data_IF_213592603930
#
_entry.id   IF_213592603930
#
_cell.length_a   1.000
_cell.length_b   1.000
_cell.length_c   1.000
_cell.angle_alpha   90.00
_cell.angle_beta   90.00
_cell.angle_gamma   90.00
#
_symmetry.space_group_name_H-M   'P 1'
#
loop_
_entity.id
_entity.type
_entity.pdbx_description
1 polymer ?
#
# COMPACT_ATOMS: atom_id res chain seq x y z
N UNK A 1 -9.58 15.51 5.59
CA UNK A 1 -9.10 13.85 5.56
C UNK A 1 -8.18 13.65 6.01
N UNK A 2 -7.33 12.75 6.03
CA UNK A 2 -5.83 12.11 5.85
C UNK A 2 -5.74 11.45 5.04
N UNK A 3 -4.69 10.73 4.41
CA UNK A 3 -4.28 9.93 3.60
C UNK A 3 -3.40 8.93 4.00
N UNK A 4 -3.26 7.57 4.19
CA UNK A 4 -2.15 6.81 4.70
C UNK A 4 -1.69 5.86 3.54
N UNK A 5 -0.12 5.94 3.00
CA UNK A 5 0.47 5.42 2.09
C UNK A 5 0.80 3.91 2.82
N UNK A 6 -0.04 2.93 1.77
CA UNK A 6 0.19 1.85 2.11
C UNK A 6 1.08 0.91 1.34
N UNK A 7 2.10 0.33 1.20
CA UNK A 7 3.22 -0.55 0.32
C UNK A 7 3.15 -2.20 0.84
N UNK A 8 2.47 -2.62 -0.11
CA UNK A 8 2.56 -3.85 -0.59
C UNK A 8 3.78 -4.69 -1.09
N UNK A 9 4.55 -5.61 -0.42
CA UNK A 9 5.91 -5.63 -0.83
C UNK A 9 6.04 -7.20 -0.45
N UNK A 10 6.41 -8.12 -1.80
CA UNK A 10 6.44 -9.68 -1.77
C UNK A 10 7.57 -9.94 -2.08
N UNK A 11 8.29 -10.91 -1.81
CA UNK A 11 9.15 -11.36 -1.83
C UNK A 11 8.80 -13.19 -2.51
N UNK A 12 8.71 -13.25 -3.79
CA UNK A 12 8.27 -14.54 -3.86
C UNK A 12 6.67 -15.14 -3.93
N UNK A 13 6.35 -15.50 -2.60
CA UNK A 13 5.06 -16.00 -1.74
C UNK A 13 4.77 -15.08 -0.92
N UNK A 14 5.77 -14.80 0.12
CA UNK A 14 6.03 -14.25 1.41
C UNK A 14 5.63 -12.89 0.99
N UNK A 15 4.15 -11.92 0.84
CA UNK A 15 3.98 -10.00 1.05
C UNK A 15 3.81 -9.70 2.34
N UNK A 16 4.28 -8.37 2.53
CA UNK A 16 4.20 -7.85 3.69
C UNK A 16 3.41 -6.70 3.58
N UNK A 17 2.74 -6.05 4.35
CA UNK A 17 2.31 -4.35 4.37
C UNK A 17 3.00 -3.45 4.82
N UNK A 18 3.71 -2.59 4.38
CA UNK A 18 4.35 -1.65 5.00
C UNK A 18 3.59 -0.14 5.23
N UNK A 19 3.18 0.54 6.02
CA UNK A 19 2.40 2.18 6.00
C UNK A 19 3.38 3.00 6.43
N UNK A 20 3.14 4.58 6.29
CA UNK A 20 3.66 5.12 7.37
C UNK A 20 3.11 5.70 7.91
N UNK A 21 3.92 6.28 9.31
CA UNK A 21 2.73 6.61 10.71
C UNK A 21 2.04 8.49 10.38
N UNK A 22 2.90 8.99 9.17
CA UNK A 22 2.29 10.26 9.14
C UNK A 22 1.97 10.09 7.86
N UNK A 23 0.66 10.46 8.03
CA UNK A 23 -0.79 10.75 7.31
C UNK A 23 -0.24 12.15 6.21
N UNK A 24 -0.90 11.61 4.86
CA UNK A 24 -0.97 12.70 3.98
C UNK A 24 -2.12 13.43 3.69
N UNK A 25 -1.97 15.03 3.85
CA UNK A 25 -3.25 15.87 3.56
C UNK A 25 -4.23 15.85 2.88
N UNK A 26 -3.34 14.86 1.26
CA UNK A 26 -4.56 14.83 0.61
C UNK A 26 -3.96 13.51 -0.39
N UNK A 27 -5.42 12.85 -1.49
CA UNK A 27 -4.83 11.58 -1.86
C UNK A 27 -3.61 12.16 -2.65
N UNK A 28 -4.06 13.12 -3.66
CA UNK A 28 -2.99 13.75 -4.20
C UNK A 28 -1.65 13.88 -4.08
N UNK A 29 -1.42 14.64 -2.79
CA UNK A 29 -0.41 14.05 -2.45
C UNK A 29 0.29 12.91 -1.78
N UNK A 30 -0.61 12.15 -1.61
CA UNK A 30 0.08 10.91 -1.27
C UNK A 30 0.43 10.37 -3.08
N UNK A 31 -0.49 10.16 -4.03
CA UNK A 31 -0.37 9.76 -5.47
C UNK A 31 1.24 10.18 -5.64
N UNK A 32 1.63 11.35 -5.91
CA UNK A 32 2.74 12.25 -6.35
C UNK A 32 3.63 11.58 -5.24
N UNK A 33 3.80 10.81 -4.23
CA UNK A 33 4.84 10.76 -3.51
C UNK A 33 5.13 9.10 -3.73
N UNK A 34 4.00 8.21 -3.97
CA UNK A 34 4.00 6.71 -5.04
C UNK A 34 5.34 6.75 -5.79
N UNK A 35 5.14 7.31 -6.57
CA UNK A 35 6.26 7.55 -8.22
C UNK A 35 7.96 7.51 -7.20
N UNK A 36 8.15 8.39 -6.10
CA UNK A 36 8.99 8.06 -5.74
C UNK A 36 9.52 7.34 -4.92
N UNK A 37 8.65 7.12 -4.01
CA UNK A 37 8.69 5.57 -3.29
C UNK A 37 8.86 4.11 -4.30
N UNK A 38 7.87 4.07 -5.39
CA UNK A 38 7.99 2.54 -6.10
C UNK A 38 9.54 3.03 -6.91
N UNK A 39 10.16 4.29 -7.41
CA UNK A 39 11.33 4.04 -7.86
C UNK A 39 12.71 3.51 -6.66
N UNK A 40 12.52 4.06 -5.36
CA UNK A 40 13.22 3.97 -4.23
C UNK A 40 13.04 2.13 -4.01
N UNK A 41 12.01 1.56 -3.89
CA UNK A 41 12.09 0.16 -3.77
C UNK A 41 12.29 -0.70 -5.07
N UNK A 42 12.27 0.04 -6.36
CA UNK A 42 12.22 -0.69 -7.10
C UNK A 42 13.96 -1.04 -7.68
N UNK A 43 15.14 0.12 -6.90
CA UNK A 43 15.89 0.11 -6.42
C UNK A 43 17.00 -0.73 -5.22
N UNK A 44 16.17 -0.65 -4.41
CA UNK A 44 16.50 -1.66 -3.64
C UNK A 44 15.97 -3.18 -3.52
N UNK A 45 15.34 -3.24 -3.84
CA UNK A 45 14.37 -4.39 -3.77
C UNK A 45 14.09 -5.01 -5.33
N UNK A 46 14.90 -5.17 -6.41
CA UNK A 46 14.44 -5.22 -7.55
C UNK A 46 13.80 -6.69 -8.03
N UNK A 47 14.11 -7.28 -6.76
CA UNK A 47 13.65 -8.78 -7.60
C UNK A 47 12.39 -8.77 -6.70
N UNK A 48 11.44 -7.46 -6.00
CA UNK A 48 10.41 -7.66 -5.00
C UNK A 48 9.51 -7.49 -6.29
N UNK A 49 7.89 -7.71 -5.80
CA UNK A 49 6.65 -7.79 -6.72
C UNK A 49 6.12 -6.56 -5.59
N UNK A 50 4.88 -6.06 -5.86
CA UNK A 50 4.22 -4.78 -5.38
C UNK A 50 3.50 -3.82 -6.01
N UNK A 51 2.41 -3.51 -5.13
CA UNK A 51 2.15 -2.31 -4.96
C UNK A 51 1.56 -0.96 -4.18
N UNK A 52 1.38 0.37 -4.08
CA UNK A 52 1.28 1.03 -4.06
C UNK A 52 0.26 1.50 -3.58
N UNK A 53 -0.51 1.94 -2.50
CA UNK A 53 -1.82 2.78 -2.43
C UNK A 53 -2.01 3.93 -1.42
N UNK A 54 -2.98 4.44 -1.56
CA UNK A 54 -3.70 5.81 -0.86
C UNK A 54 -4.49 5.88 -0.42
N UNK A 55 -4.92 5.44 0.87
CA UNK A 55 -6.03 4.84 1.78
C UNK A 55 -6.26 5.93 2.76
N UNK A 56 -7.60 6.35 2.55
CA UNK A 56 -7.84 7.65 3.81
C UNK A 56 -8.46 6.51 4.85
N UNK A 57 -8.54 7.18 6.33
CA UNK A 57 -8.54 6.77 7.45
C UNK A 57 -9.40 5.27 7.32
N UNK A 58 -10.53 5.36 7.31
CA UNK A 58 -11.50 4.28 7.35
C UNK A 58 -11.30 3.14 5.95
N UNK A 59 -10.54 3.57 5.09
CA UNK A 59 -10.28 1.97 3.99
C UNK A 59 -9.01 1.72 4.89
N UNK A 60 -7.92 2.63 5.41
CA UNK A 60 -6.96 1.94 6.46
C UNK A 60 -7.20 1.31 7.96
N UNK A 61 -8.34 1.56 8.07
CA UNK A 61 -8.80 1.05 9.60
C UNK A 61 -9.46 -0.66 9.40
N UNK A 62 -9.97 -0.65 8.06
CA UNK A 62 -10.76 -1.60 7.87
C UNK A 62 -9.33 -2.68 7.23
N UNK A 63 -8.39 -2.50 6.06
CA UNK A 63 -7.03 -2.94 5.72
C UNK A 63 -6.20 -3.90 7.02
N UNK A 64 -6.04 -2.73 7.91
CA UNK A 64 -5.87 -3.03 9.36
C UNK A 64 -6.48 -4.17 9.93
N UNK A 65 -7.82 -3.89 10.18
CA UNK A 65 -8.51 -4.86 10.28
C UNK A 65 -8.31 -6.71 9.89
N UNK A 66 -8.02 -6.52 8.73
CA UNK A 66 -8.67 -7.56 7.95
C UNK A 66 -6.75 -8.13 8.20
N UNK A 67 -5.87 -7.39 8.18
CA UNK A 67 -4.45 -7.82 8.19
C UNK A 67 -4.44 -8.73 9.49
N UNK A 68 -5.16 -8.47 10.83
CA UNK A 68 -5.32 -8.63 12.25
C UNK A 68 -5.76 -9.91 11.78
N UNK A 69 -6.96 -10.41 11.12
CA UNK A 69 -7.73 -11.05 10.98
C UNK A 69 -7.06 -12.26 10.00
N UNK A 70 -6.25 -12.17 9.53
CA UNK A 70 -4.94 -12.97 8.11
C UNK A 70 -5.30 -12.94 7.15
N UNK A 71 -5.34 -11.69 6.74
CA UNK A 71 -5.29 -10.95 5.24
C UNK A 71 -4.37 -12.04 4.36
N UNK A 72 -4.19 -12.48 3.26
CA UNK A 72 -3.59 -13.19 2.12
C UNK A 72 -3.24 -11.67 1.03
N UNK A 73 -1.99 -11.42 1.69
CA UNK A 73 -1.06 -10.26 0.65
C UNK A 73 -1.23 -10.70 -0.72
N UNK A 74 -1.26 -11.57 -0.93
CA UNK A 74 -0.44 -12.11 -2.62
C UNK A 74 -1.75 -11.54 -3.40
N UNK A 75 -1.25 -10.53 -3.65
CA UNK A 75 -2.38 -9.89 -5.05
C UNK A 75 -3.22 -10.50 -5.76
N UNK A 76 -3.16 -11.54 -5.92
CA UNK A 76 -4.35 -12.39 -6.60
C UNK A 76 -6.25 -12.51 -5.91
N UNK A 77 -5.58 -12.05 -4.59
CA UNK A 77 -7.07 -12.46 -4.13
C UNK A 77 -7.64 -11.63 -2.99
N UNK A 78 -6.78 -10.43 -2.84
CA UNK A 78 -7.13 -9.05 -1.71
C UNK A 78 -7.81 -8.23 -2.44
N UNK A 79 -9.03 -8.24 -1.88
CA UNK A 79 -10.58 -7.11 -2.28
C UNK A 79 -9.60 -5.96 -1.59
N UNK A 80 -8.43 -5.29 -2.04
CA UNK A 80 -8.16 -3.80 -1.98
C UNK A 80 -9.32 -2.85 -2.41
N UNK A 81 -9.33 -1.48 -1.48
CA UNK A 81 -10.27 -0.87 -2.29
C UNK A 81 -10.21 -0.25 -3.66
N UNK A 82 -10.93 -0.17 -4.46
CA UNK A 82 -10.57 0.36 -6.08
C UNK A 82 -9.80 1.29 -6.13
N UNK A 83 -8.43 0.46 -6.71
CA UNK A 83 -7.20 1.31 -7.68
C UNK A 83 -7.98 2.69 -8.25
N UNK A 84 -7.85 3.67 -7.58
CA UNK A 84 -8.34 5.08 -8.79
C UNK A 84 -7.52 4.86 -10.18
N UNK A 85 -8.56 4.57 -11.20
CA UNK A 85 -8.01 4.52 -11.99
C UNK A 85 -7.10 5.58 -12.74
N UNK A 86 -5.82 5.37 -12.77
CA UNK A 86 -4.71 5.86 -13.56
C UNK A 86 -4.61 6.70 -14.89
#
# INVERSE_FOLDING_TARGET
MKFIMVIIICFGANCEAIWERVPYDSEVTCLQSTKSVASYMQGQYPNSSGEIYCMNEEQFDLFYKDLEKGLNLNLQNTPLPDKPDA
#
